data_IF_071860227670
#
_entry.id   IF_071860227670
#
_cell.length_a   1.000
_cell.length_b   1.000
_cell.length_c   1.000
_cell.angle_alpha   90.00
_cell.angle_beta   90.00
_cell.angle_gamma   90.00
#
_symmetry.space_group_name_H-M   'P 1'
#
loop_
_entity.id
_entity.type
_entity.pdbx_description
1 polymer ?
#
# COMPACT_ATOMS: atom_id res chain seq x y z
N UNK A 1 36.74 10.42 -1.97
CA UNK A 1 36.04 9.41 -2.50
C UNK A 1 35.98 8.46 -1.30
N UNK A 2 34.95 8.20 -0.47
CA UNK A 2 34.72 7.14 0.20
C UNK A 2 33.37 5.89 -0.12
N UNK A 3 33.98 4.72 -0.44
CA UNK A 3 33.09 3.63 -1.03
C UNK A 3 32.18 3.85 0.20
N UNK A 4 30.89 2.82 0.04
CA UNK A 4 29.38 2.70 0.54
C UNK A 4 29.90 1.35 1.68
N UNK A 5 29.17 1.55 2.65
CA UNK A 5 29.01 0.66 4.02
C UNK A 5 28.00 -0.57 3.46
N UNK A 6 28.62 -1.94 3.41
CA UNK A 6 27.62 -3.19 3.58
C UNK A 6 27.21 -2.87 4.91
N UNK A 7 25.86 -3.66 4.85
CA UNK A 7 25.39 -4.20 6.15
C UNK A 7 24.45 -5.21 5.72
N UNK A 8 24.64 -6.30 6.16
CA UNK A 8 25.95 -6.99 7.18
C UNK A 8 26.56 -8.84 6.74
N UNK A 9 27.25 -8.92 6.63
CA UNK A 9 27.78 -9.88 6.41
C UNK A 9 27.55 -11.51 7.62
N UNK A 10 27.76 -12.31 6.97
CA UNK A 10 28.69 -13.00 5.96
C UNK A 10 28.64 -14.53 6.38
N UNK A 11 28.87 -15.87 5.21
CA UNK A 11 29.15 -16.96 5.36
C UNK A 11 29.27 -17.66 3.54
N UNK A 12 30.78 -17.80 4.20
CA UNK A 12 31.55 -17.87 2.51
C UNK A 12 30.96 -19.27 1.68
N UNK A 13 31.09 -19.28 0.62
CA UNK A 13 31.28 -19.44 -0.42
C UNK A 13 31.29 -19.48 -2.20
N UNK A 14 32.46 -18.20 -2.31
CA UNK A 14 32.62 -18.13 -3.56
C UNK A 14 32.59 -19.49 -4.82
N UNK A 15 31.76 -19.67 -5.81
CA UNK A 15 32.50 -20.27 -6.93
C UNK A 15 31.52 -19.64 -8.12
N UNK A 16 32.38 -19.14 -8.65
CA UNK A 16 31.61 -18.73 -10.27
C UNK A 16 30.46 -19.17 -10.68
N UNK A 17 29.36 -18.55 -11.08
CA UNK A 17 28.95 -18.57 -12.32
C UNK A 17 27.93 -17.00 -12.42
N UNK A 18 28.33 -16.62 -13.35
CA UNK A 18 28.12 -15.19 -13.96
C UNK A 18 26.63 -15.83 -14.79
N UNK A 19 25.55 -16.04 -14.24
CA UNK A 19 24.05 -16.19 -14.91
C UNK A 19 23.03 -15.14 -15.06
N UNK A 20 23.64 -14.55 -16.49
CA UNK A 20 22.36 -14.08 -17.43
C UNK A 20 21.45 -13.22 -16.63
N UNK A 21 21.89 -11.92 -15.94
CA UNK A 21 21.00 -10.90 -15.77
C UNK A 21 20.04 -10.90 -17.48
N UNK A 22 18.93 -11.24 -17.78
CA UNK A 22 18.74 -11.21 -18.78
C UNK A 22 17.26 -10.22 -17.97
N UNK A 23 17.86 -8.79 -18.64
CA UNK A 23 16.29 -7.92 -18.37
C UNK A 23 15.85 -8.25 -19.34
N UNK A 24 14.80 -8.92 -17.92
CA UNK A 24 12.74 -8.86 -18.52
C UNK A 24 12.73 -7.45 -18.76
N UNK A 25 12.05 -7.52 -19.46
CA UNK A 25 11.34 -6.30 -20.00
C UNK A 25 10.05 -7.00 -19.23
N UNK A 26 9.92 -6.32 -18.49
CA UNK A 26 8.53 -6.25 -18.49
C UNK A 26 7.65 -5.40 -18.79
N UNK A 27 6.53 -5.62 -19.80
CA UNK A 27 6.12 -5.01 -20.55
C UNK A 27 5.41 -3.68 -19.91
N UNK A 28 5.76 -2.13 -20.78
CA UNK A 28 5.47 -1.26 -20.44
C UNK A 28 4.11 -0.86 -20.29
N UNK A 29 3.63 0.08 -19.04
CA UNK A 29 2.59 0.13 -18.81
C UNK A 29 1.83 1.05 -19.42
N UNK A 30 0.90 0.71 -19.92
CA UNK A 30 -0.09 1.43 -20.81
C UNK A 30 -0.82 2.56 -20.20
N UNK A 31 -0.57 3.33 -20.67
CA UNK A 31 -1.18 4.84 -19.49
C UNK A 31 -2.20 5.18 -20.55
N UNK A 32 -3.56 5.73 -19.91
CA UNK A 32 -4.43 6.61 -20.65
C UNK A 32 -4.26 7.78 -21.37
N UNK A 33 -3.03 8.64 -20.47
CA UNK A 33 -2.94 9.58 -21.04
C UNK A 33 -1.43 9.51 -20.08
N UNK A 34 -0.48 10.48 -21.07
CA UNK A 34 1.09 10.85 -20.65
C UNK A 34 1.26 11.60 -19.19
N UNK A 35 2.08 10.94 -18.67
CA UNK A 35 2.36 11.20 -16.77
C UNK A 35 2.69 12.54 -17.08
N UNK A 36 1.90 13.38 -16.40
CA UNK A 36 2.72 14.67 -16.12
C UNK A 36 2.88 15.13 -14.37
N UNK A 37 3.60 15.95 -14.18
CA UNK A 37 3.85 16.24 -12.77
C UNK A 37 2.53 17.59 -12.59
N UNK A 38 2.21 17.85 -11.33
CA UNK A 38 1.50 18.81 -10.98
C UNK A 38 2.01 20.71 -11.26
N UNK A 39 1.79 21.05 -11.82
CA UNK A 39 1.84 22.84 -12.26
C UNK A 39 1.10 23.45 -12.33
N UNK A 40 0.60 24.63 -11.03
CA UNK A 40 1.63 24.62 -10.56
C UNK A 40 2.06 23.38 -9.12
N UNK A 41 2.81 23.09 -7.94
CA UNK A 41 2.46 22.03 -7.11
C UNK A 41 1.47 22.75 -6.16
N UNK A 42 0.87 21.69 -5.74
CA UNK A 42 -0.49 21.94 -4.35
C UNK A 42 0.35 22.38 -3.00
N UNK A 43 0.15 23.00 -2.44
CA UNK A 43 0.35 23.77 -1.43
C UNK A 43 0.09 22.86 -0.15
N UNK A 44 -1.41 22.11 -0.38
CA UNK A 44 -2.29 20.84 0.67
C UNK A 44 -1.30 19.46 0.04
N UNK A 45 -0.30 19.14 0.76
CA UNK A 45 -0.15 17.70 0.17
C UNK A 45 -1.02 16.39 0.48
N UNK A 46 -1.73 15.51 -0.08
CA UNK A 46 -1.96 14.87 0.81
C UNK A 46 -1.40 13.06 0.39
N UNK A 47 -1.41 12.90 1.67
CA UNK A 47 -1.19 11.39 2.01
C UNK A 47 -1.95 10.19 1.11
N UNK A 48 -1.39 9.19 0.96
CA UNK A 48 -1.89 8.14 0.70
C UNK A 48 -1.15 6.62 1.95
N UNK A 49 -2.11 6.04 2.60
CA UNK A 49 -1.59 5.75 3.70
C UNK A 49 -2.40 4.88 3.37
N UNK A 50 -1.32 3.35 4.05
CA UNK A 50 -2.03 2.16 4.10
C UNK A 50 -0.55 0.83 4.85
N UNK A 51 -1.11 -0.30 5.25
CA UNK A 51 -0.22 -1.40 6.02
C UNK A 51 -0.02 -1.98 4.33
N UNK A 52 1.73 -1.93 5.00
CA UNK A 52 2.06 -3.05 3.49
C UNK A 52 1.23 -3.99 3.07
N UNK A 53 1.04 -4.26 2.15
CA UNK A 53 -0.02 -5.41 1.02
C UNK A 53 -1.36 -4.60 1.07
N UNK A 54 -1.49 -4.07 1.34
CA UNK A 54 -3.47 -3.51 1.40
C UNK A 54 -3.23 -2.58 0.00
N UNK A 55 -2.50 -2.98 -1.29
CA UNK A 55 -2.89 -2.68 -2.43
C UNK A 55 -2.46 -0.98 -3.04
N UNK A 56 -1.79 -0.61 -2.46
CA UNK A 56 -1.17 0.95 -2.49
C UNK A 56 -0.79 1.41 -3.86
N UNK A 57 0.27 0.43 -4.78
CA UNK A 57 0.68 0.18 -5.94
C UNK A 57 -0.49 0.38 -6.76
N UNK A 58 -1.68 -0.46 -6.43
CA UNK A 58 -2.60 -1.08 -7.47
C UNK A 58 -3.13 1.12 -7.52
N UNK A 59 -3.29 1.32 -6.36
CA UNK A 59 -4.36 2.37 -6.32
C UNK A 59 -3.79 3.36 -6.90
N UNK A 60 -2.72 3.42 -6.55
CA UNK A 60 -1.37 5.06 -7.13
C UNK A 60 -1.84 4.47 -8.54
N UNK A 61 -1.80 3.16 -9.33
CA UNK A 61 -1.42 2.97 -10.37
C UNK A 61 -3.27 3.53 -11.29
N UNK A 62 -4.04 3.39 -10.65
CA UNK A 62 -5.52 3.55 -10.62
C UNK A 62 -5.58 5.22 -10.81
N UNK A 63 -5.15 5.82 -9.89
CA UNK A 63 -4.82 7.14 -9.78
C UNK A 63 -4.31 7.76 -11.00
N UNK A 64 -2.77 7.44 -11.32
CA UNK A 64 -2.11 7.82 -12.52
C UNK A 64 -2.86 7.49 -13.59
N UNK A 65 -3.52 6.12 -14.06
CA UNK A 65 -4.29 6.11 -14.99
C UNK A 65 -5.87 6.98 -15.48
N UNK A 66 -6.23 7.60 -14.26
CA UNK A 66 -7.61 8.00 -14.61
C UNK A 66 -6.94 9.99 -14.25
N UNK A 67 -5.78 10.26 -14.03
CA UNK A 67 -5.68 11.59 -13.69
C UNK A 67 -4.49 11.75 -14.91
N UNK A 68 -3.87 11.04 -14.77
CA UNK A 68 -2.23 11.17 -16.13
C UNK A 68 -1.24 11.80 -14.96
N UNK A 69 -1.75 11.98 -13.84
CA UNK A 69 -0.42 12.79 -12.59
C UNK A 69 0.01 11.86 -12.25
N UNK A 70 1.07 11.76 -11.63
CA UNK A 70 2.39 10.88 -10.76
C UNK A 70 2.13 11.04 -9.65
N UNK A 71 2.02 9.88 -9.00
CA UNK A 71 2.17 9.67 -7.45
C UNK A 71 3.27 9.85 -7.01
N UNK A 72 3.35 10.22 -5.92
CA UNK A 72 4.57 10.10 -4.69
C UNK A 72 4.55 9.12 -3.92
N UNK A 73 6.03 8.96 -3.08
CA UNK A 73 6.24 8.34 -2.32
C UNK A 73 7.32 8.66 -1.54
N UNK A 74 7.33 8.39 -0.01
CA UNK A 74 8.27 8.50 0.99
C UNK A 74 9.26 7.87 0.73
N UNK A 75 9.23 6.97 -0.09
CA UNK A 75 10.35 5.72 0.23
C UNK A 75 10.80 6.03 -1.37
N UNK A 76 12.08 5.14 -1.65
CA UNK A 76 12.57 5.15 -3.06
C UNK A 76 12.96 3.69 -3.38
N UNK A 77 11.62 3.05 -4.20
CA UNK A 77 11.85 2.02 -4.56
C UNK A 77 11.81 1.99 -6.21
N UNK A 78 13.60 1.68 -6.86
CA UNK A 78 14.22 1.89 -7.98
C UNK A 78 13.43 0.90 -9.17
N UNK A 79 12.71 -0.49 -8.26
CA UNK A 79 11.88 -1.24 -9.31
C UNK A 79 10.83 -0.49 -9.93
N UNK A 80 9.83 -0.07 -8.41
CA UNK A 80 8.47 0.74 -9.31
C UNK A 80 9.15 2.02 -10.01
N UNK A 81 10.40 2.68 -9.46
CA UNK A 81 9.91 3.79 -10.46
C UNK A 81 11.25 4.19 -11.69
N UNK A 82 11.28 2.58 -12.39
CA UNK A 82 11.77 2.22 -13.90
C UNK A 82 10.23 1.48 -14.60
N UNK A 83 9.33 1.26 -13.68
CA UNK A 83 8.02 0.56 -13.94
C UNK A 83 7.23 1.45 -13.85
N UNK A 84 6.78 2.48 -13.70
CA UNK A 84 5.91 3.36 -13.91
C UNK A 84 5.68 3.89 -12.91
N UNK A 85 6.15 4.45 -11.66
CA UNK A 85 6.35 5.39 -11.06
C UNK A 85 7.18 6.37 -10.60
N UNK A 86 7.94 7.10 -11.63
CA UNK A 86 9.20 8.20 -11.39
C UNK A 86 9.13 8.68 -10.65
N UNK A 87 7.97 9.33 -10.09
CA UNK A 87 7.79 10.20 -8.48
C UNK A 87 8.13 9.54 -7.16
N UNK A 88 8.99 8.34 -7.57
CA UNK A 88 9.22 7.74 -5.89
C UNK A 88 10.25 8.77 -5.37
N UNK A 89 10.21 9.05 -4.49
CA UNK A 89 11.18 9.84 -3.23
C UNK A 89 10.61 11.32 -3.64
N UNK A 90 9.67 11.80 -3.98
CA UNK A 90 8.65 12.80 -4.43
C UNK A 90 7.94 12.92 -3.41
N UNK A 91 7.89 14.17 -2.25
CA UNK A 91 7.03 14.02 -1.24
C UNK A 91 5.72 15.80 -1.13
N UNK A 92 6.40 16.65 -2.24
CA UNK A 92 5.70 17.54 -2.18
C UNK A 92 4.00 17.67 -2.79
N UNK A 93 4.29 19.06 -3.03
CA UNK A 93 2.55 19.10 -3.84
C UNK A 93 2.44 19.09 -5.41
N UNK A 94 3.79 18.40 -6.04
CA UNK A 94 4.21 18.59 -7.37
C UNK A 94 3.31 17.11 -7.98
N UNK A 95 2.98 16.17 -7.11
CA UNK A 95 2.63 14.98 -7.45
C UNK A 95 0.93 15.08 -6.76
N UNK A 96 0.36 14.00 -7.29
CA UNK A 96 -1.52 13.72 -6.79
C UNK A 96 -1.24 13.37 -5.28
N UNK A 97 -0.86 12.65 -4.63
CA UNK A 97 -0.65 11.92 -3.46
C UNK A 97 0.37 11.33 -3.35
N UNK A 98 1.18 11.28 -2.12
CA UNK A 98 2.11 10.98 -1.57
C UNK A 98 2.02 9.55 -0.40
N UNK A 99 2.36 8.05 -1.45
CA UNK A 99 2.69 6.78 -0.73
C UNK A 99 3.20 6.98 0.71
N UNK A 100 2.81 6.81 2.19
CA UNK A 100 3.26 6.48 2.82
C UNK A 100 3.01 5.40 4.06
N UNK A 101 3.64 4.61 4.88
CA UNK A 101 3.13 3.75 5.65
C UNK A 101 3.75 3.86 7.30
N UNK A 102 4.13 5.10 7.64
CA UNK A 102 4.52 5.67 8.34
C UNK A 102 2.90 5.90 9.23
N UNK A 103 2.75 6.09 10.39
CA UNK A 103 2.22 6.42 11.70
C UNK A 103 1.89 8.44 11.54
N UNK A 104 0.89 9.02 11.51
CA UNK A 104 1.25 10.29 11.44
C UNK A 104 1.82 10.92 12.60
N UNK A 105 2.72 11.57 12.28
CA UNK A 105 3.92 13.43 13.35
C UNK A 105 3.13 14.41 13.18
N UNK A 106 3.16 15.03 14.32
CA UNK A 106 2.68 16.34 14.31
C UNK A 106 4.00 17.64 13.43
N UNK A 107 5.22 16.76 12.91
CA UNK A 107 5.56 17.44 11.64
C UNK A 107 5.41 17.04 10.07
N UNK A 108 4.16 16.45 9.99
CA UNK A 108 3.89 15.80 8.91
C UNK A 108 3.21 16.91 7.80
N UNK A 109 3.72 17.32 7.04
CA UNK A 109 3.87 18.28 5.95
C UNK A 109 1.76 17.52 5.17
N UNK A 110 1.23 16.96 5.61
CA UNK A 110 0.25 16.49 4.93
C UNK A 110 -1.07 17.01 5.72
N UNK A 111 -1.78 17.52 4.84
CA UNK A 111 -3.01 18.45 4.55
C UNK A 111 -4.29 17.81 5.07
N UNK A 112 -4.42 16.76 4.37
CA UNK A 112 -5.37 15.33 4.22
C UNK A 112 -4.61 14.62 3.84
N UNK A 113 -5.38 13.68 3.72
CA UNK A 113 -5.27 11.97 3.56
C UNK A 113 -6.21 10.82 3.17
N UNK A 114 -6.03 10.00 2.36
CA UNK A 114 -6.51 8.84 2.25
C UNK A 114 -6.38 7.41 3.05
N UNK A 115 -7.13 7.17 3.58
CA UNK A 115 -6.67 5.33 4.69
C UNK A 115 -7.09 4.34 3.50
N UNK A 116 -5.99 3.63 2.98
CA UNK A 116 -7.04 2.32 2.54
C UNK A 116 -6.33 1.37 3.12
N UNK A 117 -7.16 0.64 3.89
CA UNK A 117 -7.76 -0.24 4.76
C UNK A 117 -7.91 -1.65 3.96
N UNK A 118 -7.47 -2.80 4.19
CA UNK A 118 -7.33 -4.54 3.64
C UNK A 118 -7.57 -5.11 5.02
N UNK A 119 -8.10 -6.03 4.57
CA UNK A 119 -8.08 -6.87 5.70
C UNK A 119 -6.91 -7.61 5.93
N UNK A 120 -6.43 -7.86 7.37
CA UNK A 120 -5.50 -7.65 7.83
C UNK A 120 -4.76 -9.30 7.25
N UNK A 121 -5.42 -10.37 7.16
CA UNK A 121 -5.27 -11.62 6.88
C UNK A 121 -4.17 -11.96 5.27
N UNK A 122 -5.38 -10.69 4.33
CA UNK A 122 -4.42 -10.74 2.98
C UNK A 122 -3.83 -9.89 3.17
N UNK A 123 -3.99 -8.41 4.15
CA UNK A 123 -2.31 -7.60 3.74
C UNK A 123 -1.23 -7.95 4.50
N UNK A 124 -1.55 -8.65 5.70
CA UNK A 124 -0.05 -9.31 5.85
C UNK A 124 0.53 -10.70 5.44
N UNK A 125 -0.31 -11.36 4.43
CA UNK A 125 0.13 -12.22 3.51
C UNK A 125 0.67 -11.62 2.46
N UNK A 126 -0.15 -10.72 2.19
CA UNK A 126 0.48 -10.11 0.73
C UNK A 126 2.08 -9.57 1.16
N UNK A 127 1.94 -9.21 2.41
CA UNK A 127 3.57 -8.35 2.72
C UNK A 127 4.84 -9.49 2.97
N UNK A 128 4.05 -10.50 3.36
CA UNK A 128 5.14 -12.06 3.80
C UNK A 128 5.77 -11.93 2.23
N UNK A 129 4.74 -12.33 1.19
CA UNK A 129 5.12 -12.91 0.08
C UNK A 129 5.97 -11.21 -0.52
N UNK A 130 5.30 -10.12 -0.29
CA UNK A 130 6.36 -9.44 -0.78
C UNK A 130 7.59 -9.09 -0.54
N UNK A 131 8.09 -9.64 1.05
CA UNK A 131 9.38 -9.28 1.43
C UNK A 131 10.29 -10.54 0.90
N UNK A 132 9.67 -11.74 0.63
CA UNK A 132 10.45 -13.15 0.14
C UNK A 132 10.98 -13.34 -1.32
N UNK A 133 9.52 -12.56 -2.18
CA UNK A 133 9.88 -12.46 -3.43
C UNK A 133 9.35 -11.46 -4.71
N UNK A 134 9.62 -10.24 -4.06
CA UNK A 134 9.11 -8.74 -4.71
C UNK A 134 7.56 -8.65 -4.89
N UNK A 135 7.21 -7.62 -5.15
CA UNK A 135 5.80 -6.83 -5.24
C UNK A 135 4.65 -7.83 -6.16
N UNK A 136 5.47 -8.47 -6.86
CA UNK A 136 4.63 -9.60 -8.02
C UNK A 136 4.94 -11.19 -7.55
N UNK A 137 5.93 -11.19 -6.94
CA UNK A 137 6.10 -12.72 -6.34
C UNK A 137 5.55 -13.43 -5.26
N UNK A 138 5.51 -14.78 -5.42
CA UNK A 138 4.74 -15.50 -4.23
C UNK A 138 5.93 -16.33 -3.37
N UNK A 139 5.94 -16.29 -2.39
CA UNK A 139 6.93 -17.03 -1.06
C UNK A 139 6.44 -18.51 -1.68
N UNK A 140 7.50 -19.21 -1.26
CA UNK A 140 7.69 -21.01 -1.28
C UNK A 140 6.73 -21.29 0.12
N UNK A 141 6.40 -22.33 0.03
CA UNK A 141 5.64 -23.14 1.30
C UNK A 141 6.68 -23.42 2.51
N UNK A 142 8.09 -23.69 2.02
CA UNK A 142 8.93 -23.67 2.77
C UNK A 142 8.81 -22.75 3.85
N UNK A 143 9.03 -21.60 3.28
CA UNK A 143 9.10 -20.24 4.07
C UNK A 143 8.08 -19.85 5.36
N UNK A 144 6.78 -20.20 5.25
CA UNK A 144 5.94 -20.21 6.30
C UNK A 144 6.14 -21.57 6.91
N UNK A 145 7.28 -22.43 7.29
CA UNK A 145 7.46 -23.59 8.18
C UNK A 145 8.85 -23.58 8.43
N UNK A 146 9.68 -22.23 8.50
CA UNK A 146 10.81 -22.29 8.97
C UNK A 146 10.40 -21.50 10.29
N UNK A 147 11.22 -22.76 11.21
CA UNK A 147 11.08 -22.11 13.14
C UNK A 147 12.50 -21.19 13.46
N UNK A 148 12.57 -20.56 13.96
CA UNK A 148 13.26 -19.45 14.80
C UNK A 148 14.26 -20.51 15.53
N UNK A 149 15.64 -20.46 15.55
CA UNK A 149 16.55 -21.15 16.39
C UNK A 149 16.34 -20.88 17.95
N UNK A 150 15.26 -20.65 17.89
CA UNK A 150 15.29 -19.53 19.63
C UNK A 150 14.19 -19.98 20.06
N UNK A 151 12.77 -20.23 19.26
CA UNK A 151 11.69 -20.14 19.69
C UNK A 151 11.32 -21.66 19.63
N UNK A 152 10.26 -22.00 20.09
CA UNK A 152 8.84 -22.98 19.91
C UNK A 152 8.30 -22.91 18.88
N UNK A 153 7.71 -21.34 18.40
CA UNK A 153 7.12 -20.54 17.47
C UNK A 153 7.88 -20.70 16.28
N UNK A 154 6.75 -20.85 14.75
CA UNK A 154 7.39 -20.74 13.70
C UNK A 154 7.94 -19.37 13.29
N UNK A 155 8.82 -18.86 12.19
CA UNK A 155 9.05 -17.47 11.57
C UNK A 155 8.06 -16.68 11.16
N UNK A 156 6.76 -17.40 10.31
CA UNK A 156 5.52 -17.00 9.97
C UNK A 156 4.45 -16.85 11.04
N UNK A 157 4.58 -17.45 12.09
CA UNK A 157 3.62 -16.87 13.62
C UNK A 157 4.01 -15.73 14.47
N UNK A 158 5.57 -15.80 14.37
CA UNK A 158 6.18 -14.14 15.38
C UNK A 158 5.68 -13.26 14.35
N UNK A 159 5.83 -13.28 12.85
CA UNK A 159 5.52 -12.53 11.77
C UNK A 159 4.09 -12.34 12.01
N UNK A 160 2.94 -13.12 12.20
CA UNK A 160 2.01 -12.54 11.90
C UNK A 160 1.47 -11.81 13.04
N UNK A 161 2.39 -12.61 14.67
CA UNK A 161 1.59 -11.42 15.47
C UNK A 161 1.90 -9.97 15.73
N UNK A 162 3.31 -9.95 14.72
CA UNK A 162 4.51 -8.71 15.07
C UNK A 162 3.28 -7.47 14.19
N UNK A 163 3.56 -8.46 12.86
CA UNK A 163 2.54 -7.43 11.98
C UNK A 163 0.87 -7.20 12.46
N UNK A 164 0.66 -8.20 12.33
CA UNK A 164 -1.01 -7.64 13.04
C UNK A 164 -0.86 -5.92 14.03
N UNK A 165 0.02 -6.18 15.04
CA UNK A 165 0.22 -5.18 15.84
C UNK A 165 0.61 -3.97 15.20
N UNK A 166 1.14 -4.12 13.82
CA UNK A 166 1.75 -3.02 13.38
C UNK A 166 0.54 -2.58 12.33
N UNK A 167 -0.20 -3.11 11.40
CA UNK A 167 -1.54 -2.94 11.15
C UNK A 167 -2.63 -2.27 11.80
N UNK A 168 -2.57 -3.27 13.00
CA UNK A 168 -3.58 -1.99 14.01
C UNK A 168 -3.43 -0.87 14.12
N UNK A 169 -1.69 -0.49 14.99
CA UNK A 169 -1.42 0.76 15.14
C UNK A 169 -1.39 1.81 14.12
N UNK A 170 -1.21 1.53 12.78
CA UNK A 170 -1.13 2.35 11.67
C UNK A 170 -2.80 2.86 11.54
N UNK A 171 -3.96 2.09 11.72
CA UNK A 171 -4.89 2.41 11.58
C UNK A 171 -5.51 3.43 12.41
N UNK A 172 -5.15 2.88 13.74
CA UNK A 172 -5.61 3.81 14.95
C UNK A 172 -5.25 4.98 15.27
N UNK A 173 -3.93 5.08 14.70
CA UNK A 173 -3.19 6.45 14.84
C UNK A 173 -3.59 7.28 13.12
N UNK A 174 -3.77 7.00 12.34
CA UNK A 174 -4.55 7.68 11.05
C UNK A 174 -6.00 7.96 11.67
N UNK A 175 -6.82 7.18 12.20
CA UNK A 175 -7.81 7.27 12.59
C UNK A 175 -8.04 8.67 13.94
N UNK A 176 -7.16 8.47 15.13
CA UNK A 176 -7.57 9.06 16.08
C UNK A 176 -6.33 10.01 16.67
N UNK A 177 -5.41 10.48 15.57
CA UNK A 177 -4.94 11.42 16.01
C UNK A 177 -4.04 12.57 14.76
N UNK A 178 -4.48 11.96 13.33
CA UNK A 178 -4.36 12.78 12.38
C UNK A 178 -5.52 13.86 12.15
N UNK A 179 -5.03 15.20 12.30
CA UNK A 179 -5.89 16.47 12.52
C UNK A 179 -6.89 16.57 11.33
N UNK A 180 -5.89 16.50 10.55
CA UNK A 180 -7.00 16.80 8.80
C UNK A 180 -7.99 15.72 8.49
N UNK A 181 -8.56 16.27 7.19
CA UNK A 181 -9.63 15.34 6.65
C UNK A 181 -9.05 14.05 6.14
N UNK A 182 -9.67 13.10 6.80
CA UNK A 182 -9.55 11.42 6.03
C UNK A 182 -10.90 11.04 5.43
N UNK A 183 -9.92 10.69 4.20
CA UNK A 183 -10.85 9.58 2.98
C UNK A 183 -10.94 8.29 3.49
N UNK A 184 -11.45 7.46 3.89
CA UNK A 184 -11.66 6.10 4.45
C UNK A 184 -11.47 4.89 2.97
N UNK A 185 -11.06 4.62 2.73
CA UNK A 185 -11.28 3.20 1.41
C UNK A 185 -10.91 1.96 1.57
N UNK A 186 -11.89 0.84 1.62
CA UNK A 186 -11.42 -0.56 1.96
C UNK A 186 -11.25 -1.11 0.36
N UNK A 187 -10.02 -1.60 0.35
CA UNK A 187 -9.81 -2.34 -0.60
C UNK A 187 -10.68 -3.57 -0.94
N UNK A 188 -10.93 -4.08 -0.24
CA UNK A 188 -12.25 -5.15 -0.88
C UNK A 188 -13.72 -4.29 -1.96
N UNK A 189 -13.56 -3.47 -1.54
CA UNK A 189 -14.94 -2.22 -1.98
C UNK A 189 -14.20 -1.86 -3.36
N UNK A 190 -12.61 -1.48 -3.61
CA UNK A 190 -12.12 -0.73 -4.34
C UNK A 190 -11.98 -1.87 -5.27
N UNK A 191 -11.61 -3.55 -5.36
CA UNK A 191 -11.67 -4.35 -6.15
C UNK A 191 -12.93 -4.55 -6.92
N UNK A 192 -14.58 -4.67 -5.70
CA UNK A 192 -15.69 -4.93 -6.36
C UNK A 192 -15.99 -4.03 -7.33
N UNK A 193 -15.86 -2.67 -6.50
CA UNK A 193 -16.56 -1.28 -6.86
C UNK A 193 -15.69 -0.40 -7.23
N UNK A 194 -14.50 -0.74 -8.37
CA UNK A 194 -13.40 0.35 -8.71
C UNK A 194 -13.89 1.73 -9.01
N UNK A 195 -14.80 1.39 -9.94
CA UNK A 195 -15.11 3.08 -10.71
C UNK A 195 -15.60 3.63 -9.47
N UNK A 196 -17.24 4.06 -8.91
CA UNK A 196 -17.49 4.23 -8.01
C UNK A 196 -16.65 4.70 -6.84
N UNK A 197 -15.68 3.77 -6.04
CA UNK A 197 -14.43 4.35 -5.15
C UNK A 197 -13.67 4.92 -5.43
N UNK A 198 -13.23 4.63 -6.64
CA UNK A 198 -12.15 5.89 -7.68
C UNK A 198 -12.63 7.17 -7.95
N UNK A 199 -14.40 6.90 -8.60
CA UNK A 199 -15.03 8.66 -8.49
C UNK A 199 -14.88 9.09 -6.96
N UNK A 200 -15.40 8.37 -5.52
CA UNK A 200 -15.11 9.43 -4.35
C UNK A 200 -14.19 9.34 -3.72
N UNK A 201 -12.77 8.49 -4.34
CA UNK A 201 -11.07 9.54 -4.48
C UNK A 201 -11.21 10.68 -4.85
N UNK A 202 -11.76 10.60 -6.27
CA UNK A 202 -11.63 12.03 -7.13
C UNK A 202 -12.21 13.27 -6.21
N UNK A 203 -13.30 12.69 -6.04
CA UNK A 203 -14.44 14.40 -5.41
C UNK A 203 -13.54 14.57 -3.95
N UNK A 204 -13.03 13.58 -3.35
CA UNK A 204 -12.46 13.78 -2.22
C UNK A 204 -10.98 14.98 -2.52
N UNK A 205 -10.08 14.57 -3.66
CA UNK A 205 -9.27 15.17 -3.99
C UNK A 205 -9.76 16.49 -4.65
N UNK A 206 -10.40 16.84 -5.34
CA UNK A 206 -11.81 17.92 -5.62
C UNK A 206 -10.51 17.77 -7.25
N UNK A 207 -10.57 16.74 -7.29
CA UNK A 207 -10.40 16.34 -9.08
C UNK A 207 -11.03 15.84 -10.09
N UNK A 208 -11.28 16.69 -10.82
CA UNK A 208 -12.37 16.41 -11.92
C UNK A 208 -11.54 15.40 -13.20
N UNK A 209 -12.10 14.57 -13.75
CA UNK A 209 -11.90 13.62 -14.99
C UNK A 209 -12.85 13.83 -16.02
N UNK A 210 -12.93 13.69 -17.44
CA UNK A 210 -13.61 12.98 -17.92
C UNK A 210 -13.94 11.75 -17.97
N UNK A 211 -15.02 11.35 -18.87
CA UNK A 211 -15.58 9.86 -18.54
C UNK A 211 -15.00 9.25 -19.65
N UNK A 212 -14.54 9.79 -20.82
CA UNK A 212 -13.62 9.14 -21.33
C UNK A 212 -12.00 8.42 -20.27
N UNK A 213 -11.56 9.31 -19.60
CA UNK A 213 -10.39 9.33 -18.85
C UNK A 213 -10.62 8.17 -17.81
N UNK A 214 -11.96 7.78 -17.16
CA UNK A 214 -12.38 7.24 -16.32
C UNK A 214 -12.74 5.58 -17.09
N UNK A 215 -13.15 5.31 -18.24
CA UNK A 215 -13.60 4.07 -19.27
C UNK A 215 -12.32 3.99 -19.48
N UNK A 216 -11.11 4.51 -20.12
CA UNK A 216 -9.81 3.89 -20.30
C UNK A 216 -9.36 3.33 -18.83
N UNK A 217 -9.22 4.44 -17.43
CA UNK A 217 -9.03 3.52 -16.84
C UNK A 217 -9.06 2.38 -16.01
N UNK A 218 -10.90 2.11 -16.64
CA UNK A 218 -11.93 1.15 -15.77
C UNK A 218 -11.09 -0.41 -17.13
N UNK A 219 -10.87 0.10 -18.64
CA UNK A 219 -10.07 -0.68 -19.30
C UNK A 219 -9.12 -1.53 -18.91
N UNK A 220 -8.20 -0.76 -18.29
CA UNK A 220 -7.16 -1.20 -17.77
C UNK A 220 -7.28 -1.40 -16.36
N UNK A 221 -7.70 -1.21 -15.83
CA UNK A 221 -7.85 -1.54 -14.56
C UNK A 221 -6.76 -2.52 -13.43
N UNK A 222 -6.73 -3.59 -14.43
CA UNK A 222 -5.92 -4.58 -13.67
C UNK A 222 -4.56 -4.04 -13.87
N UNK A 223 -3.70 -3.61 -15.04
CA UNK A 223 -2.21 -3.36 -14.86
C UNK A 223 -1.67 -5.03 -14.91
N UNK A 224 -0.34 -4.69 -14.06
CA UNK A 224 0.75 -5.69 -13.88
C UNK A 224 0.89 -5.51 -12.46
N UNK A 225 0.60 -4.99 -11.84
CA UNK A 225 1.25 -4.76 -10.17
C UNK A 225 0.25 -6.04 -9.36
N UNK A 226 -0.52 -6.54 -9.96
CA UNK A 226 -1.65 -7.60 -9.48
C UNK A 226 -0.82 -8.77 -9.37
N UNK A 227 -0.64 -9.19 -7.85
CA UNK A 227 -0.11 -10.96 -8.20
C UNK A 227 -1.17 -11.79 -8.62
N UNK A 228 -0.26 -13.05 -9.07
CA UNK A 228 -1.03 -13.93 -9.56
C UNK A 228 -1.35 -14.90 -8.71
N UNK A 229 -3.01 -15.46 -8.41
CA UNK A 229 -3.17 -16.31 -7.19
C UNK A 229 -2.35 -17.68 -7.28
N UNK A 230 -1.01 -17.92 -6.62
CA UNK A 230 -0.55 -19.46 -6.80
C UNK A 230 -1.10 -19.95 -5.36
N UNK A 231 -0.89 -21.28 -5.04
CA UNK A 231 -1.18 -21.87 -3.90
C UNK A 231 -2.49 -21.68 -3.25
N UNK A 232 -3.72 -22.18 -4.05
CA UNK A 232 -4.97 -21.65 -3.47
C UNK A 232 -5.78 -22.53 -2.50
N UNK A 233 -4.60 -23.57 -2.53
CA UNK A 233 -4.92 -24.98 -1.60
C UNK A 233 -3.61 -24.84 -0.18
N UNK A 234 -2.88 -23.76 -0.39
CA UNK A 234 -2.58 -23.38 0.98
C UNK A 234 -2.94 -22.24 2.07
N UNK A 235 -3.10 -22.96 3.38
CA UNK A 235 -3.43 -21.89 4.50
C UNK A 235 -2.42 -22.07 5.31
N UNK A 236 -1.84 -20.81 5.50
CA UNK A 236 -1.00 -20.68 6.11
C UNK A 236 -1.48 -20.25 7.62
N UNK A 237 -2.36 -19.72 7.80
CA UNK A 237 -3.10 -19.28 9.19
C UNK A 237 -3.96 -20.29 10.31
N UNK A 238 -3.57 -19.99 11.54
CA UNK A 238 -3.89 -21.48 12.47
C UNK A 238 -5.21 -20.29 12.89
N UNK A 239 -5.97 -21.34 13.11
CA UNK A 239 -7.30 -20.87 13.73
C UNK A 239 -7.38 -20.14 14.59
N UNK A 240 -6.17 -19.79 15.56
CA UNK A 240 -5.69 -18.84 16.68
C UNK A 240 -5.35 -17.95 15.87
N UNK A 241 -4.61 -17.98 15.47
CA UNK A 241 -4.37 -16.28 14.26
C UNK A 241 -5.24 -16.22 13.77
N UNK A 242 -6.77 -16.58 13.53
CA UNK A 242 -8.04 -16.05 12.92
C UNK A 242 -8.48 -15.66 13.91
N UNK A 243 -8.23 -15.78 14.95
CA UNK A 243 -9.29 -15.32 16.16
C UNK A 243 -8.47 -13.96 16.38
N UNK A 244 -7.46 -13.90 16.28
CA UNK A 244 -6.54 -13.09 16.70
C UNK A 244 -6.78 -11.38 15.68
N UNK A 245 -6.77 -12.18 14.06
CA UNK A 245 -7.03 -11.44 13.02
C UNK A 245 -8.30 -10.48 13.00
N UNK A 246 -9.70 -11.73 13.28
CA UNK A 246 -10.66 -11.27 13.67
C UNK A 246 -11.08 -10.22 14.67
N UNK A 247 -10.55 -10.06 15.88
CA UNK A 247 -10.20 -9.18 17.21
C UNK A 247 -10.10 -8.22 16.68
N UNK A 248 -8.54 -8.16 16.14
CA UNK A 248 -8.42 -6.97 15.93
C UNK A 248 -8.59 -6.13 14.47
N UNK A 249 -8.86 -6.75 13.43
CA UNK A 249 -9.89 -6.01 12.17
C UNK A 249 -11.62 -5.48 13.36
N UNK A 250 -11.95 -6.31 14.09
CA UNK A 250 -13.01 -5.57 14.39
C UNK A 250 -13.38 -4.30 15.12
N UNK A 251 -12.06 -4.60 15.82
CA UNK A 251 -11.72 -3.17 17.01
C UNK A 251 -11.20 -2.21 15.86
N UNK A 252 -10.33 -1.94 14.89
CA UNK A 252 -10.04 -1.09 13.87
C UNK A 252 -11.69 -0.34 12.97
N UNK A 253 -12.68 -1.89 12.54
CA UNK A 253 -13.46 -1.72 11.89
C UNK A 253 -14.58 -0.55 13.14
N UNK A 254 -14.65 -0.96 14.42
CA UNK A 254 -15.30 0.07 15.49
C UNK A 254 -14.58 1.60 15.11
N UNK A 255 -13.48 1.75 15.18
CA UNK A 255 -12.48 3.04 15.04
C UNK A 255 -13.59 3.39 13.86
N UNK A 256 -13.24 2.58 12.59
CA UNK A 256 -13.81 3.23 11.66
C UNK A 256 -15.15 4.21 11.87
N UNK A 257 -16.12 3.33 12.13
CA UNK A 257 -17.66 3.70 12.17
C UNK A 257 -17.70 5.01 13.51
N UNK A 258 -16.77 4.67 14.63
CA UNK A 258 -17.31 6.05 15.00
C UNK A 258 -15.98 7.22 14.39
N UNK A 259 -15.31 6.98 13.74
CA UNK A 259 -14.57 8.24 13.14
C UNK A 259 -15.80 8.79 11.85
N UNK A 260 -16.26 7.67 11.20
CA UNK A 260 -17.22 8.02 10.11
C UNK A 260 -18.46 9.19 10.81
N UNK A 261 -18.96 8.69 12.27
CA UNK A 261 -20.17 9.45 12.89
C UNK A 261 -19.88 10.22 13.39
N UNK A 262 -18.67 10.81 13.76
CA UNK A 262 -18.18 12.20 14.41
C UNK A 262 -17.97 12.77 13.17
N UNK A 263 -17.81 12.69 11.98
CA UNK A 263 -17.20 13.66 10.72
C UNK A 263 -18.66 13.39 9.66
N UNK A 264 -19.51 12.83 9.43
CA UNK A 264 -21.03 12.64 8.73
C UNK A 264 -22.00 13.59 9.49
N UNK A 265 -22.18 13.64 10.91
CA UNK A 265 -22.93 14.59 11.43
C UNK A 265 -22.09 15.77 12.45
N UNK A 266 -21.92 17.00 11.66
CA UNK A 266 -21.15 17.73 12.43
C UNK A 266 -22.45 18.81 13.25
N UNK A 267 -23.24 18.83 13.58
CA UNK A 267 -24.44 19.05 14.12
C UNK A 267 -24.93 18.61 15.76
N UNK A 268 -24.28 17.72 16.00
CA UNK A 268 -24.66 17.43 17.90
C UNK A 268 -23.10 17.72 18.60
N UNK A 269 -22.19 18.40 18.55
CA UNK A 269 -21.04 18.84 19.64
C UNK A 269 -20.76 20.31 19.76
N UNK A 270 -22.23 20.84 19.59
CA UNK A 270 -21.77 22.58 20.12
C UNK A 270 -23.43 22.89 20.88
N UNK A 271 -23.53 22.21 22.48
CA UNK A 271 -24.80 22.08 23.27
C UNK A 271 -23.42 22.32 24.25
#
# INVERSE_FOLDING_TARGET
MLSPLHGSRGGYYAGGYMNNFAFRHDPPVNWCSELKWRSPPSPDVVALVSYPGSGNTWLRYLLQQVTGVVTGSIYMDYGLRVHGFPAENVTDGSVLVVKTHAVPMDSDKFRSAILLIRNPRDAILADFHRLHRGHIGTAPKSAFKKKSHENKKSDWSTYVSTQLTAWETLHQMWLTRFPGPLHIVFYEVLVRDTRNTLQGILDFLNYNVTEADMNCAMANKEGIYRRKKKHQDFEPFTADMYKALDQVRNKVLSMVMDYKRKHDNPHVGKT
#
